data_IF_294135408562
#
_entry.id   IF_294135408562
#
_cell.length_a   1.000
_cell.length_b   1.000
_cell.length_c   1.000
_cell.angle_alpha   90.00
_cell.angle_beta   90.00
_cell.angle_gamma   90.00
#
_symmetry.space_group_name_H-M   'P 1'
#
loop_
_entity.id
_entity.type
_entity.pdbx_description
1 polymer ?
#
# COMPACT_ATOMS: atom_id res chain seq x y z
N UNK A 1 23.34 11.23 -10.06
CA UNK A 1 23.83 9.71 -11.14
C UNK A 1 21.53 9.87 -10.51
N UNK A 2 21.11 10.84 -11.94
CA UNK A 2 19.58 11.16 -12.00
C UNK A 2 18.86 9.97 -11.92
N UNK A 3 18.02 9.51 -10.78
CA UNK A 3 17.10 8.66 -10.44
C UNK A 3 16.63 8.49 -11.99
N UNK A 4 16.36 7.34 -12.40
CA UNK A 4 15.38 6.63 -13.76
C UNK A 4 14.48 6.58 -13.43
N UNK A 5 13.56 7.30 -12.50
CA UNK A 5 12.31 7.15 -11.90
C UNK A 5 10.93 8.11 -12.86
N UNK A 6 11.66 8.91 -13.21
CA UNK A 6 10.92 9.23 -14.30
C UNK A 6 10.95 8.61 -15.59
N UNK A 7 11.27 7.88 -16.21
CA UNK A 7 11.55 7.23 -17.08
C UNK A 7 10.10 5.97 -17.26
N UNK A 8 9.89 5.40 -16.74
CA UNK A 8 8.37 4.43 -16.20
C UNK A 8 7.46 4.87 -16.22
N UNK A 9 6.80 6.34 -15.49
CA UNK A 9 5.84 6.83 -15.87
C UNK A 9 4.77 6.39 -17.15
N UNK A 10 3.56 6.49 -17.09
CA UNK A 10 2.50 5.94 -18.39
C UNK A 10 2.74 7.35 -19.27
N UNK A 11 2.57 7.59 -20.24
CA UNK A 11 2.62 8.61 -20.98
C UNK A 11 0.78 9.76 -20.20
N UNK A 12 0.16 9.02 -20.43
CA UNK A 12 -1.17 9.75 -19.52
C UNK A 12 -1.53 8.88 -18.46
N UNK A 13 -2.44 9.78 -17.34
CA UNK A 13 -3.23 9.47 -16.11
C UNK A 13 -3.79 7.85 -16.62
N UNK A 14 -4.21 8.06 -17.42
CA UNK A 14 -5.37 6.50 -17.94
C UNK A 14 -4.32 5.48 -17.80
N UNK A 15 -3.07 5.63 -18.05
CA UNK A 15 -2.17 4.57 -17.87
C UNK A 15 -1.98 4.05 -16.16
N UNK A 16 -2.21 4.57 -15.66
CA UNK A 16 -2.55 4.58 -13.92
C UNK A 16 -3.72 3.28 -13.19
N UNK A 17 -4.69 3.48 -14.25
CA UNK A 17 -5.97 3.28 -13.99
C UNK A 17 -6.28 1.21 -14.53
N UNK A 18 -5.03 1.14 -15.71
CA UNK A 18 -5.01 -0.34 -16.33
C UNK A 18 -3.79 -1.51 -15.37
N UNK A 19 -4.72 -2.70 -15.08
CA UNK A 19 -3.56 -3.81 -14.41
C UNK A 19 -2.43 -3.95 -14.78
N UNK A 20 -2.87 -4.12 -16.49
CA UNK A 20 -1.45 -4.57 -17.21
C UNK A 20 -0.05 -3.26 -16.89
N UNK A 21 -0.21 -2.33 -17.13
CA UNK A 21 0.46 -0.77 -16.50
C UNK A 21 1.29 -1.27 -15.38
N UNK A 22 0.96 -1.65 -13.72
CA UNK A 22 0.91 -1.64 -12.70
C UNK A 22 1.96 -3.43 -12.55
N UNK A 23 1.76 -4.55 -13.21
CA UNK A 23 2.10 -5.83 -13.37
C UNK A 23 3.44 -5.16 -13.52
N UNK A 24 3.57 -4.84 -15.51
CA UNK A 24 4.22 -4.32 -15.65
C UNK A 24 5.61 -3.55 -14.97
N UNK A 25 5.52 -2.89 -14.67
CA UNK A 25 6.29 -1.44 -13.78
C UNK A 25 7.32 -2.41 -12.66
N UNK A 26 5.72 -3.17 -11.70
CA UNK A 26 6.64 -4.27 -10.67
C UNK A 26 7.40 -5.27 -11.32
N UNK A 27 6.90 -5.81 -12.18
CA UNK A 27 8.44 -6.77 -12.70
C UNK A 27 9.50 -6.27 -12.84
N UNK A 28 9.46 -4.70 -13.76
CA UNK A 28 10.80 -4.16 -13.61
C UNK A 28 11.46 -3.53 -12.65
N UNK A 29 10.46 -3.39 -11.39
CA UNK A 29 11.00 -2.69 -10.47
C UNK A 29 11.68 -3.78 -9.01
N UNK A 30 11.84 -5.18 -9.85
CA UNK A 30 12.24 -6.51 -8.81
C UNK A 30 13.34 -6.03 -8.40
N UNK A 31 14.21 -4.77 -7.54
CA UNK A 31 15.35 -4.76 -7.23
C UNK A 31 15.44 -4.28 -5.43
N UNK A 32 14.22 -4.06 -5.34
CA UNK A 32 14.07 -4.16 -3.91
C UNK A 32 13.61 -2.38 -3.10
N UNK A 33 13.73 -1.72 -4.17
CA UNK A 33 13.87 -0.39 -3.95
C UNK A 33 11.82 0.27 -2.94
N UNK A 34 11.61 0.70 -2.19
CA UNK A 34 10.52 0.90 -2.26
C UNK A 34 10.26 2.55 -2.67
N UNK A 35 9.32 2.39 -3.02
CA UNK A 35 8.82 3.81 -3.51
C UNK A 35 7.48 4.23 -2.93
N UNK A 36 7.99 5.64 -2.33
CA UNK A 36 6.85 6.25 -1.44
C UNK A 36 6.47 7.70 -2.15
N UNK A 37 5.37 7.57 -3.03
CA UNK A 37 4.86 8.65 -3.59
C UNK A 37 4.34 10.11 -3.04
N UNK A 38 4.48 10.44 -1.68
CA UNK A 38 3.90 11.62 -1.39
C UNK A 38 5.13 12.21 0.24
N UNK A 39 5.31 11.28 0.64
CA UNK A 39 5.83 11.52 2.32
C UNK A 39 6.51 10.71 3.10
N UNK A 40 7.64 10.63 3.78
CA UNK A 40 8.78 9.82 4.29
C UNK A 40 7.48 9.37 5.38
N UNK A 41 7.03 7.66 5.52
CA UNK A 41 6.34 6.88 6.13
C UNK A 41 6.48 7.39 7.75
N UNK A 42 7.48 7.61 7.86
CA UNK A 42 7.75 7.92 9.48
C UNK A 42 7.09 9.41 10.05
N UNK A 43 6.38 10.53 9.32
CA UNK A 43 6.01 11.36 9.46
C UNK A 43 4.60 11.49 9.84
N UNK A 44 3.94 9.88 9.85
CA UNK A 44 3.03 9.44 10.01
C UNK A 44 2.44 9.11 11.64
N UNK A 45 3.46 8.56 11.94
CA UNK A 45 3.91 7.65 13.37
C UNK A 45 2.49 8.55 14.61
N UNK A 46 3.24 9.66 14.87
CA UNK A 46 1.75 10.34 15.42
C UNK A 46 0.77 10.52 15.22
N UNK A 47 0.53 10.58 13.87
CA UNK A 47 -1.13 10.57 13.59
C UNK A 47 -1.72 9.43 14.08
N UNK A 48 -1.05 8.19 13.62
CA UNK A 48 -1.32 7.09 13.87
C UNK A 48 -1.86 6.45 15.29
N UNK A 49 -0.63 7.18 16.40
CA UNK A 49 -0.78 7.17 17.76
C UNK A 49 -2.01 8.04 18.14
N UNK A 50 -2.09 8.49 17.89
CA UNK A 50 -3.75 10.05 18.07
C UNK A 50 -4.80 8.92 17.57
N UNK A 51 -5.01 8.82 16.34
CA UNK A 51 -6.48 7.83 15.63
C UNK A 51 -6.50 6.48 16.93
N UNK A 52 -5.50 5.89 16.75
CA UNK A 52 -5.67 3.97 17.69
C UNK A 52 -6.19 4.98 18.83
N UNK A 53 -5.41 5.38 19.24
CA UNK A 53 -6.00 6.32 21.15
C UNK A 53 -7.51 6.19 20.79
N UNK A 54 -7.87 7.52 20.34
CA UNK A 54 -9.08 7.60 20.14
C UNK A 54 -10.18 6.45 19.77
N UNK A 55 -9.92 5.60 18.89
CA UNK A 55 -10.82 4.39 18.54
C UNK A 55 -10.44 3.10 19.80
N UNK A 56 -9.37 3.30 20.67
CA UNK A 56 -9.19 2.70 22.34
C UNK A 56 -8.66 1.13 21.87
N UNK A 57 -7.63 1.27 20.70
CA UNK A 57 -7.24 0.03 20.16
C UNK A 57 -5.83 0.31 20.08
N UNK A 58 -5.10 1.37 19.96
CA UNK A 58 -3.90 1.47 19.93
C UNK A 58 -3.40 0.52 19.18
N UNK A 59 -2.28 -0.06 19.61
CA UNK A 59 -1.05 -0.78 18.82
C UNK A 59 -1.86 -2.16 18.25
N UNK A 60 -2.99 -2.41 18.85
CA UNK A 60 -3.87 -3.62 18.36
C UNK A 60 -4.68 -3.77 17.20
N UNK A 61 -4.78 -2.02 16.96
CA UNK A 61 -5.91 -1.92 15.82
C UNK A 61 -5.29 -2.46 14.75
N UNK A 62 -6.57 -3.30 14.06
CA UNK A 62 -6.72 -3.91 12.97
C UNK A 62 -6.28 -2.98 11.70
N UNK A 63 -5.40 -2.94 10.58
CA UNK A 63 -5.03 -1.63 9.97
C UNK A 63 -5.19 -2.14 8.11
N UNK A 64 -6.33 -1.95 7.38
CA UNK A 64 -6.09 -2.13 5.95
C UNK A 64 -5.54 -0.92 5.19
N UNK A 65 -4.51 -1.38 4.72
CA UNK A 65 -3.67 -0.81 3.15
C UNK A 65 -4.41 -0.81 2.14
N UNK A 66 -5.02 0.21 1.33
CA UNK A 66 -5.19 0.32 0.03
C UNK A 66 -4.54 0.37 -0.98
N UNK A 67 -4.18 -0.15 -2.04
CA UNK A 67 -3.10 -0.37 -2.89
C UNK A 67 -2.15 -0.07 -2.46
N UNK A 68 -1.56 -0.56 -1.30
CA UNK A 68 -0.60 -0.45 -1.27
C UNK A 68 1.04 -0.50 -2.09
N UNK A 69 0.96 -1.10 -3.26
CA UNK A 69 2.05 -1.26 -3.91
C UNK A 69 2.88 -1.94 -3.15
N UNK A 70 4.56 -1.41 -3.25
CA UNK A 70 5.40 -1.24 -2.68
C UNK A 70 5.99 -0.37 -1.39
N UNK A 71 5.09 0.12 -0.99
CA UNK A 71 4.98 1.17 0.05
C UNK A 71 5.86 0.60 1.29
N UNK A 72 6.69 1.72 1.73
CA UNK A 72 7.23 1.50 3.08
C UNK A 72 6.39 2.00 4.53
N UNK A 73 5.40 2.36 4.10
CA UNK A 73 4.24 2.44 5.32
C UNK A 73 3.99 1.20 6.10
N UNK A 74 3.66 0.45 5.43
CA UNK A 74 3.34 -1.06 6.51
C UNK A 74 4.72 -1.56 7.08
N UNK A 75 5.38 -1.55 6.35
CA UNK A 75 6.90 -1.25 7.63
C UNK A 75 7.49 -0.60 8.64
N UNK A 76 6.73 0.51 8.40
CA UNK A 76 7.47 1.70 9.44
C UNK A 76 6.53 1.61 10.37
N UNK A 77 5.11 1.20 10.32
CA UNK A 77 3.97 0.96 10.99
C UNK A 77 4.42 -0.46 11.46
N UNK A 78 4.52 -1.60 11.45
CA UNK A 78 4.65 -2.21 11.55
C UNK A 78 6.01 -2.70 12.44
N UNK A 79 7.32 -1.61 12.71
CA UNK A 79 8.35 -1.78 12.83
C UNK A 79 8.24 -0.69 14.85
N UNK A 80 7.11 0.04 14.63
CA UNK A 80 6.84 1.47 15.35
C UNK A 80 5.51 0.34 16.63
N UNK A 81 5.40 -0.69 16.10
CA UNK A 81 4.44 -1.71 16.99
C UNK A 81 2.68 -2.02 16.25
N UNK A 82 2.88 -1.68 15.81
CA UNK A 82 1.26 -1.88 14.72
C UNK A 82 1.12 -3.33 13.98
N UNK A 83 1.05 -4.75 14.84
CA UNK A 83 1.07 -6.14 14.11
C UNK A 83 0.37 -6.30 12.92
N UNK A 84 -1.06 -5.68 13.38
CA UNK A 84 -2.17 -6.38 12.81
C UNK A 84 -2.54 -5.57 11.12
N UNK A 85 -1.51 -5.27 10.19
CA UNK A 85 -1.47 -4.94 9.03
C UNK A 85 -2.00 -5.69 7.97
N UNK A 86 -2.68 -5.35 7.38
CA UNK A 86 -3.53 -6.27 6.06
C UNK A 86 -3.46 -5.29 4.75
N UNK A 87 -2.46 -5.83 3.74
CA UNK A 87 -2.36 -4.69 2.83
C UNK A 87 -2.78 -5.65 1.51
N UNK A 88 -3.29 -4.85 0.78
CA UNK A 88 -3.77 -4.92 -0.55
C UNK A 88 -3.56 -4.59 -2.02
N UNK A 89 -3.39 -4.88 -2.96
CA UNK A 89 -3.01 -4.40 -3.95
C UNK A 89 -3.69 -5.23 -5.31
N UNK A 90 -4.24 -4.10 -6.21
CA UNK A 90 -4.22 -5.06 -7.53
C UNK A 90 -3.35 -5.87 -8.44
N UNK A 91 -2.25 -5.53 -8.20
CA UNK A 91 -1.09 -6.28 -8.79
C UNK A 91 -0.58 -7.66 -8.04
N UNK A 92 -0.67 -8.93 -8.27
CA UNK A 92 -0.10 -10.13 -8.03
C UNK A 92 1.11 -9.69 -8.07
N UNK A 93 1.94 -9.34 -8.75
CA UNK A 93 3.53 -9.62 -8.50
C UNK A 93 3.91 -8.55 -7.79
N UNK A 94 3.30 -7.15 -7.23
CA UNK A 94 3.58 -6.70 -6.29
C UNK A 94 3.21 -7.30 -4.99
N UNK A 95 2.07 -7.91 -4.39
CA UNK A 95 1.83 -8.71 -3.55
C UNK A 95 2.70 -9.75 -3.20
N UNK A 96 3.34 -10.77 -4.24
CA UNK A 96 4.43 -11.76 -4.37
C UNK A 96 5.45 -11.13 -3.96
N UNK A 97 6.39 -10.10 -4.34
CA UNK A 97 7.31 -9.78 -3.89
C UNK A 97 7.35 -9.07 -2.41
N UNK A 98 6.40 -8.43 -2.19
CA UNK A 98 6.30 -8.08 -0.82
C UNK A 98 6.29 -8.62 0.50
N UNK A 99 5.20 -10.25 0.02
CA UNK A 99 5.24 -11.13 0.92
C UNK A 99 6.46 -11.78 1.01
N UNK A 100 7.45 -12.37 -0.19
CA UNK A 100 8.74 -12.73 -0.20
C UNK A 100 9.59 -11.60 0.77
N UNK A 101 9.68 -10.31 0.67
CA UNK A 101 10.60 -9.61 1.39
C UNK A 101 10.29 -9.39 2.75
N UNK A 102 9.02 -9.63 3.35
CA UNK A 102 8.85 -9.42 4.82
C UNK A 102 8.25 -10.84 5.32
N UNK A 103 8.64 -12.20 4.68
CA UNK A 103 8.55 -13.26 5.32
C UNK A 103 9.30 -13.69 7.13
N UNK A 104 10.51 -12.72 6.94
CA UNK A 104 11.11 -13.12 7.60
C UNK A 104 11.15 -11.66 9.23
N UNK A 105 11.25 -10.87 8.39
CA UNK A 105 11.37 -9.90 9.59
C UNK A 105 10.16 -9.31 9.83
N UNK A 106 8.83 -9.05 9.53
CA UNK A 106 7.50 -8.92 9.42
C UNK A 106 6.49 -9.81 9.27
N UNK A 107 6.45 -11.12 9.75
CA UNK A 107 5.85 -12.28 9.41
C UNK A 107 3.90 -12.18 9.94
N UNK A 108 3.88 -11.00 10.55
CA UNK A 108 2.31 -11.31 11.23
C UNK A 108 1.86 -10.42 9.76
N UNK A 109 2.32 -9.53 8.96
CA UNK A 109 2.04 -8.37 7.97
C UNK A 109 1.43 -9.64 6.59
N UNK A 110 -0.85 -9.35 6.67
CA UNK A 110 -0.70 -9.77 5.45
C UNK A 110 -0.57 -9.63 4.26
N UNK A 111 -0.60 -10.05 2.96
CA UNK A 111 -0.92 -9.42 1.73
C UNK A 111 -1.57 -10.05 0.92
N UNK A 112 -2.03 -9.49 0.45
CA UNK A 112 -3.78 -10.12 -0.84
C UNK A 112 -3.77 -9.36 -1.95
N UNK A 113 -4.41 -10.27 -2.84
CA UNK A 113 -4.26 -9.70 -4.32
C UNK A 113 -5.77 -9.42 -4.25
N UNK A 114 -6.01 -8.23 -4.52
CA UNK A 114 -7.41 -7.90 -4.19
C UNK A 114 -7.81 -6.16 -4.93
N UNK A 115 -8.95 -6.51 -5.67
CA UNK A 115 -9.44 -4.99 -6.17
C UNK A 115 -10.14 -4.22 -5.28
N UNK A 116 -9.84 -2.79 -5.18
CA UNK A 116 -10.60 -2.16 -3.75
C UNK A 116 -11.89 -1.96 -4.24
N UNK A 117 -12.06 -2.31 -5.62
CA UNK A 117 -13.73 -1.51 -5.87
C UNK A 117 -14.54 -3.27 -5.30
N UNK A 118 -13.82 -4.25 -5.40
CA UNK A 118 -14.45 -5.29 -4.66
C UNK A 118 -14.01 -6.37 -3.45
N UNK A 119 -14.11 -5.32 -2.59
CA UNK A 119 -13.35 -6.06 -1.28
C UNK A 119 -14.55 -7.03 -1.27
N UNK A 120 -13.47 -8.40 -0.56
CA UNK A 120 -13.85 -9.46 -0.10
C UNK A 120 -13.83 -9.57 1.83
N UNK A 121 -13.99 -8.27 2.29
CA UNK A 121 -13.80 -8.39 3.72
C UNK A 121 -15.80 -7.93 4.30
N UNK A 122 -15.19 -8.98 5.49
CA UNK A 122 -16.56 -8.53 6.35
C UNK A 122 -17.21 -7.16 7.09
N UNK A 123 -18.03 -6.95 6.75
CA UNK A 123 -18.20 -5.42 8.01
C UNK A 123 -17.77 -5.62 9.15
N UNK A 124 -17.06 -4.22 9.49
CA UNK A 124 -16.79 -3.75 10.46
C UNK A 124 -15.08 -4.95 11.10
N UNK A 125 -14.56 -5.30 10.03
CA UNK A 125 -13.57 -5.99 9.94
C UNK A 125 -12.00 -5.33 10.67
N UNK A 126 -12.57 -3.84 10.10
CA UNK A 126 -10.74 -3.36 10.51
C UNK A 126 -11.04 -1.91 11.37
N UNK A 127 -10.15 -1.35 12.38
CA UNK A 127 -10.29 -0.15 13.14
C UNK A 127 -10.09 0.94 12.32
N UNK A 128 -8.98 0.95 11.27
CA UNK A 128 -8.84 2.21 10.30
C UNK A 128 -8.54 1.50 9.29
N UNK A 129 -8.90 1.96 7.64
CA UNK A 129 -8.51 2.23 6.27
C UNK A 129 -7.86 3.25 6.08
N UNK A 130 -6.73 2.66 5.73
CA UNK A 130 -5.45 3.92 4.60
C UNK A 130 -5.53 3.74 3.36
N UNK A 131 -5.66 5.21 2.58
CA UNK A 131 -5.38 5.41 1.51
C UNK A 131 -4.41 6.14 1.12
N UNK A 132 -3.48 6.05 0.53
CA UNK A 132 -2.05 6.82 0.09
C UNK A 132 -2.30 7.17 -1.21
N UNK A 133 -3.40 7.15 -1.85
CA UNK A 133 -2.98 7.36 -3.52
C UNK A 133 -3.57 6.79 -4.30
N UNK A 134 -4.74 5.83 -4.14
CA UNK A 134 -5.36 4.74 -4.62
C UNK A 134 -6.55 5.96 -5.31
N UNK A 135 -7.44 7.35 -4.23
CA UNK A 135 -8.12 7.77 -5.10
C UNK A 135 -7.85 8.78 -6.39
N UNK A 136 -6.38 9.21 -6.25
CA UNK A 136 -5.73 9.68 -7.15
C UNK A 136 -6.37 9.03 -8.55
N UNK A 137 -5.87 7.55 -8.91
CA UNK A 137 -6.09 6.96 -9.70
C UNK A 137 -7.67 6.45 -10.16
N UNK A 138 -8.59 6.44 -9.48
CA UNK A 138 -9.88 6.52 -9.69
C UNK A 138 -10.52 7.59 -10.28
N UNK A 139 -10.40 9.00 -10.11
CA UNK A 139 -10.73 10.14 -10.33
C UNK A 139 -10.41 10.75 -12.22
N UNK A 140 -9.33 9.41 -12.72
CA UNK A 140 -9.02 9.49 -14.22
C UNK A 140 -9.57 8.24 -14.58
N UNK A 141 -10.36 7.93 -14.29
CA UNK A 141 -11.32 6.88 -14.74
C UNK A 141 -12.56 6.88 -15.49
N UNK A 142 -12.93 8.11 -14.42
CA UNK A 142 -15.00 8.42 -14.69
C UNK A 142 -14.47 9.43 -15.11
N UNK A 143 -13.34 10.04 -15.83
CA UNK A 143 -12.97 11.55 -16.73
C UNK A 143 -12.72 11.22 -17.72
N UNK A 144 -13.93 10.74 -18.65
CA UNK A 144 -13.84 10.52 -19.96
C UNK A 144 -15.76 10.73 -20.23
#
# INVERSE_FOLDING_TARGET
MHSNIEANLPPTNEGYGTHEYWEERYAKESDGRTFDWFLSPSYLIPFFEELTADIDTGKDARILMLGCGNSALGEVLYDAGWKNIVNIDYSKIVIEQMQERHAEKRPEMTWLEMDVMDLKFGENEFDLIIDKGWFIHLQNLNSS
#
